data_IF_626819323642
#
_entry.id   IF_626819323642
#
_cell.length_a   1.000
_cell.length_b   1.000
_cell.length_c   1.000
_cell.angle_alpha   90.00
_cell.angle_beta   90.00
_cell.angle_gamma   90.00
#
_symmetry.space_group_name_H-M   'P 1'
#
loop_
_entity.id
_entity.type
_entity.pdbx_description
1 polymer ?
#
# COMPACT_ATOMS: atom_id res chain seq x y z
N UNK A 1 67.62 15.05 -87.21
CA UNK A 1 68.43 15.61 -85.85
C UNK A 1 67.38 14.71 -84.61
N UNK A 2 68.03 13.61 -83.96
CA UNK A 2 67.75 12.86 -82.32
C UNK A 2 66.33 12.67 -82.25
N UNK A 3 65.95 11.05 -82.54
CA UNK A 3 65.11 10.35 -81.79
C UNK A 3 65.51 10.83 -79.86
N UNK A 4 64.59 11.14 -79.12
CA UNK A 4 64.71 11.01 -77.86
C UNK A 4 63.37 10.14 -77.25
N UNK A 5 63.83 8.88 -76.74
CA UNK A 5 63.55 7.61 -76.28
C UNK A 5 63.71 8.37 -74.77
N UNK A 6 62.54 7.98 -74.07
CA UNK A 6 62.49 8.57 -72.28
C UNK A 6 61.23 7.44 -72.22
N UNK A 7 61.30 5.36 -72.37
CA UNK A 7 61.14 5.19 -71.47
C UNK A 7 61.89 4.77 -70.44
N UNK A 8 60.17 5.34 -69.58
CA UNK A 8 61.44 4.68 -68.00
C UNK A 8 61.69 5.30 -66.28
N UNK A 9 61.19 6.58 -66.64
CA UNK A 9 60.96 7.50 -65.40
C UNK A 9 59.59 8.07 -64.55
N UNK A 10 58.61 7.92 -64.88
CA UNK A 10 56.92 8.32 -64.87
C UNK A 10 56.21 7.02 -63.80
N UNK A 11 56.78 5.82 -64.57
CA UNK A 11 56.41 4.77 -63.88
C UNK A 11 56.57 4.77 -62.19
N UNK A 12 57.74 5.13 -61.86
CA UNK A 12 57.89 5.21 -60.13
C UNK A 12 56.94 6.03 -59.49
N UNK A 13 57.21 7.54 -60.13
CA UNK A 13 56.28 8.41 -59.00
C UNK A 13 55.05 8.27 -59.02
N UNK A 14 54.30 7.62 -60.49
CA UNK A 14 52.94 7.35 -60.43
C UNK A 14 52.94 6.01 -59.70
N UNK A 15 53.38 4.91 -59.35
CA UNK A 15 53.45 4.12 -58.17
C UNK A 15 53.69 5.13 -57.28
N UNK A 16 54.52 5.33 -56.14
CA UNK A 16 54.48 6.00 -54.82
C UNK A 16 53.09 6.84 -54.72
N UNK A 17 53.02 7.74 -55.73
CA UNK A 17 51.45 8.61 -55.66
C UNK A 17 50.36 7.35 -55.20
N UNK A 18 49.97 6.16 -55.98
CA UNK A 18 49.01 5.28 -55.91
C UNK A 18 49.18 4.23 -54.77
N UNK A 19 50.44 4.38 -54.41
CA UNK A 19 50.51 3.48 -52.78
C UNK A 19 50.50 4.57 -51.61
N UNK A 20 50.65 6.09 -51.75
CA UNK A 20 50.80 6.72 -50.67
C UNK A 20 48.57 6.73 -50.83
N UNK A 21 47.83 7.10 -51.84
CA UNK A 21 46.61 7.26 -52.06
C UNK A 21 45.91 5.97 -51.00
N UNK A 22 46.74 4.69 -51.86
CA UNK A 22 45.87 3.32 -50.97
C UNK A 22 45.96 3.43 -49.59
N UNK A 23 47.26 3.65 -49.22
CA UNK A 23 47.73 3.67 -47.62
C UNK A 23 46.63 4.94 -47.09
N UNK A 24 46.59 6.06 -47.62
CA UNK A 24 45.43 6.97 -47.14
C UNK A 24 44.22 6.06 -46.92
N UNK A 25 43.78 5.31 -48.04
CA UNK A 25 41.91 5.09 -47.76
C UNK A 25 42.44 3.82 -47.23
N UNK A 26 43.25 2.99 -46.85
CA UNK A 26 43.24 2.17 -45.61
C UNK A 26 43.22 2.45 -44.62
N UNK A 27 44.16 3.60 -44.20
CA UNK A 27 44.15 4.62 -43.01
C UNK A 27 42.71 5.12 -42.49
N UNK A 28 42.06 5.23 -43.91
CA UNK A 28 40.63 6.09 -43.41
C UNK A 28 39.54 5.11 -43.25
N UNK A 29 39.73 3.79 -44.09
CA UNK A 29 38.43 2.91 -43.54
C UNK A 29 39.19 1.96 -42.48
N UNK A 30 40.52 2.05 -42.05
CA UNK A 30 41.12 1.42 -40.64
C UNK A 30 40.28 2.63 -39.02
N UNK A 31 40.46 3.92 -39.72
CA UNK A 31 39.76 4.68 -38.85
C UNK A 31 38.47 5.09 -38.67
N UNK A 32 37.76 4.67 -40.15
CA UNK A 32 36.12 4.86 -40.15
C UNK A 32 35.86 3.51 -39.39
N UNK A 33 36.28 2.31 -39.73
CA UNK A 33 36.18 1.40 -38.86
C UNK A 33 36.02 1.27 -37.55
N UNK A 34 36.51 2.09 -36.87
CA UNK A 34 37.16 2.40 -35.20
C UNK A 34 35.97 3.47 -34.71
N UNK A 35 35.73 4.23 -35.80
CA UNK A 35 35.38 5.89 -34.97
C UNK A 35 33.90 5.58 -34.82
N UNK A 36 33.16 5.46 -33.84
CA UNK A 36 32.00 5.63 -33.28
C UNK A 36 31.33 6.97 -33.54
N UNK A 37 29.76 6.97 -34.28
CA UNK A 37 29.01 7.60 -34.06
C UNK A 37 27.88 7.26 -33.11
N UNK A 38 27.41 8.08 -32.39
CA UNK A 38 25.86 8.40 -31.58
C UNK A 38 24.59 8.56 -32.78
N UNK A 39 23.97 7.57 -32.51
CA UNK A 39 22.37 7.84 -33.32
C UNK A 39 22.02 8.67 -32.19
N UNK A 40 21.08 9.19 -32.65
CA UNK A 40 20.20 9.84 -32.12
C UNK A 40 18.59 9.89 -32.82
N UNK A 41 17.54 9.60 -31.94
CA UNK A 41 16.32 9.93 -32.13
C UNK A 41 15.83 11.18 -31.44
N UNK A 42 15.41 11.82 -32.59
CA UNK A 42 14.71 13.49 -31.77
C UNK A 42 13.21 13.49 -31.85
N UNK A 43 12.47 13.60 -30.68
CA UNK A 43 11.12 13.18 -30.75
C UNK A 43 10.93 14.47 -29.46
N UNK A 44 9.38 15.34 -30.12
CA UNK A 44 9.16 16.05 -29.53
C UNK A 44 8.52 15.45 -28.23
N UNK A 45 8.43 16.12 -27.14
CA UNK A 45 7.77 16.12 -25.52
C UNK A 45 7.39 17.15 -24.92
N UNK A 46 6.57 16.54 -23.93
CA UNK A 46 5.57 17.62 -22.62
C UNK A 46 6.32 17.50 -21.70
N UNK A 47 6.21 18.14 -20.79
CA UNK A 47 6.58 18.00 -19.48
C UNK A 47 5.06 17.73 -18.22
N UNK A 48 5.57 17.04 -18.10
CA UNK A 48 4.28 16.12 -17.08
C UNK A 48 4.89 16.14 -15.51
N UNK A 49 4.09 16.10 -14.83
CA UNK A 49 4.46 16.08 -13.28
C UNK A 49 4.40 14.51 -13.00
N UNK A 50 5.86 14.01 -12.31
CA UNK A 50 5.85 12.18 -11.86
C UNK A 50 4.59 11.83 -11.30
N UNK A 51 4.56 12.76 -10.76
CA UNK A 51 3.29 12.03 -9.47
C UNK A 51 1.88 12.28 -10.11
N UNK A 52 0.85 11.46 -9.83
CA UNK A 52 -0.49 11.75 -10.44
C UNK A 52 -1.33 12.45 -9.49
N UNK A 53 -2.00 13.21 -9.61
CA UNK A 53 -2.97 14.14 -9.05
C UNK A 53 -3.39 13.06 -7.74
N UNK A 54 -3.82 13.55 -6.82
CA UNK A 54 -3.77 12.41 -5.61
C UNK A 54 -5.71 13.18 -5.66
N UNK A 55 -6.95 12.17 -6.19
CA UNK A 55 -8.07 12.21 -5.49
C UNK A 55 -8.40 12.08 -3.96
N UNK A 56 -8.81 12.93 -3.24
CA UNK A 56 -9.70 12.79 -1.70
C UNK A 56 -11.35 12.59 -2.30
N UNK A 57 -11.44 11.32 -1.84
CA UNK A 57 -12.94 11.01 -1.73
C UNK A 57 -13.97 10.47 -0.29
N UNK A 58 -14.90 10.93 -0.45
CA UNK A 58 -15.50 10.14 0.59
C UNK A 58 -16.08 8.71 0.30
N UNK A 59 -15.43 7.93 2.14
CA UNK A 59 -15.23 6.94 2.51
C UNK A 59 -16.98 6.56 2.77
N UNK A 60 -17.58 7.13 3.87
CA UNK A 60 -18.38 7.14 4.54
C UNK A 60 -19.25 8.54 3.99
N UNK A 61 -20.51 8.02 3.57
CA UNK A 61 -20.89 9.44 3.40
C UNK A 61 -21.51 10.20 4.92
N UNK A 62 -21.56 11.57 4.32
CA UNK A 62 -21.94 12.80 5.66
C UNK A 62 -21.96 14.20 5.48
N UNK A 63 -22.59 14.72 6.80
CA UNK A 63 -22.78 16.20 6.01
C UNK A 63 -21.78 17.13 6.88
N UNK A 64 -21.23 17.67 5.89
CA UNK A 64 -19.74 18.80 5.93
C UNK A 64 -20.05 19.52 7.08
N UNK A 65 -19.40 19.33 7.95
CA UNK A 65 -19.15 20.40 9.49
C UNK A 65 -18.64 21.56 8.96
N UNK A 66 -17.16 21.43 8.79
CA UNK A 66 -16.05 22.17 8.59
C UNK A 66 -15.37 21.80 7.03
N UNK A 67 -15.18 22.68 6.52
CA UNK A 67 -14.26 23.06 5.18
C UNK A 67 -12.64 23.92 5.53
N UNK A 68 -11.53 23.14 5.84
CA UNK A 68 -10.46 24.05 6.35
C UNK A 68 -9.27 24.61 5.60
N UNK A 69 -9.52 23.94 4.13
CA UNK A 69 -8.81 24.23 3.03
C UNK A 69 -9.34 24.93 1.50
N UNK A 70 -8.93 26.23 1.52
CA UNK A 70 -9.14 26.81 0.18
C UNK A 70 -8.54 26.06 -1.10
N UNK A 71 -9.17 25.93 -2.26
CA UNK A 71 -8.47 25.89 -3.66
C UNK A 71 -6.93 26.89 -3.92
N UNK A 72 -6.08 26.03 -4.30
CA UNK A 72 -4.70 26.97 -4.17
C UNK A 72 -4.10 26.62 -2.88
N UNK A 73 -4.31 26.26 -1.80
CA UNK A 73 -3.69 26.01 -0.78
C UNK A 73 -2.45 25.09 -0.82
N UNK A 74 -1.54 24.96 -0.16
CA UNK A 74 -0.41 24.41 0.35
C UNK A 74 -0.52 24.06 1.44
N UNK A 75 -0.90 22.51 1.22
CA UNK A 75 -0.68 21.32 2.34
C UNK A 75 -0.10 20.26 2.99
N UNK A 76 -0.29 19.98 4.16
CA UNK A 76 0.77 19.33 4.25
C UNK A 76 0.60 17.71 4.31
N UNK A 77 1.13 16.23 5.27
CA UNK A 77 0.39 15.10 4.45
C UNK A 77 0.08 15.15 5.97
N UNK A 78 -1.07 14.79 6.21
CA UNK A 78 -1.65 14.85 7.41
C UNK A 78 -2.30 15.80 7.82
N UNK A 79 -2.65 16.98 7.29
CA UNK A 79 -2.93 18.32 7.55
C UNK A 79 -4.43 17.85 7.39
N UNK A 80 -5.16 18.61 8.18
CA UNK A 80 -6.67 18.47 7.98
C UNK A 80 -7.35 19.25 7.10
N UNK A 81 -7.96 18.51 6.19
CA UNK A 81 -8.90 19.44 5.08
C UNK A 81 -10.00 19.61 5.55
N UNK A 82 -10.87 18.92 5.27
CA UNK A 82 -12.37 18.65 5.84
C UNK A 82 -12.72 18.04 7.33
N UNK A 83 -13.81 18.53 7.91
CA UNK A 83 -14.55 17.46 8.81
C UNK A 83 -16.14 17.49 8.34
N UNK A 84 -16.58 16.08 8.12
CA UNK A 84 -18.15 15.58 8.61
C UNK A 84 -18.79 15.60 10.01
N UNK A 85 -19.72 15.72 10.35
CA UNK A 85 -20.38 15.72 11.51
C UNK A 85 -20.53 14.90 11.84
N UNK A 86 -19.26 14.82 13.17
CA UNK A 86 -19.08 13.21 13.90
C UNK A 86 -19.99 12.52 14.95
N UNK A 87 -21.17 13.24 15.07
CA UNK A 87 -21.90 13.36 16.76
C UNK A 87 -22.72 11.43 16.14
N UNK A 88 -23.19 11.47 15.21
CA UNK A 88 -23.68 10.52 15.33
C UNK A 88 -22.60 8.94 15.33
N UNK A 89 -21.43 8.86 14.67
CA UNK A 89 -20.28 8.12 14.44
C UNK A 89 -20.00 7.59 16.08
N UNK A 90 -19.34 9.00 17.00
CA UNK A 90 -18.70 8.74 17.86
C UNK A 90 -20.06 8.43 19.00
N UNK A 91 -21.29 8.71 18.88
CA UNK A 91 -22.27 7.95 20.05
C UNK A 91 -22.33 6.32 19.73
N UNK A 92 -22.34 6.26 18.39
CA UNK A 92 -22.42 5.07 17.82
C UNK A 92 -20.87 3.94 19.27
N UNK A 93 -19.66 4.60 18.30
CA UNK A 93 -18.32 4.07 18.74
C UNK A 93 -18.72 3.78 20.57
N UNK A 94 -19.20 5.06 21.55
CA UNK A 94 -19.13 5.35 22.70
C UNK A 94 -20.05 4.24 23.44
N UNK A 95 -21.19 4.04 22.64
CA UNK A 95 -22.41 2.54 22.86
C UNK A 95 -21.73 1.17 22.93
N UNK A 96 -20.75 1.20 21.47
CA UNK A 96 -20.52 0.09 21.27
C UNK A 96 -19.42 -0.54 22.08
N UNK A 97 -18.63 0.77 22.69
CA UNK A 97 -17.30 0.50 23.34
C UNK A 97 -18.10 -0.13 24.70
N UNK A 98 -18.91 0.64 24.98
CA UNK A 98 -19.76 0.53 26.49
C UNK A 98 -20.05 -1.10 26.79
N UNK A 99 -20.35 -1.45 25.42
CA UNK A 99 -20.59 -2.66 25.44
C UNK A 99 -19.62 -3.57 25.39
N UNK A 100 -18.84 -3.56 24.96
CA UNK A 100 -16.89 -4.15 24.92
C UNK A 100 -16.57 -4.25 26.40
N UNK A 101 -16.61 -3.11 27.26
CA UNK A 101 -16.18 -3.22 28.18
C UNK A 101 -17.14 -3.67 29.11
N UNK A 102 -18.54 -3.87 29.23
CA UNK A 102 -19.17 -4.93 30.10
C UNK A 102 -19.15 -6.41 29.84
N UNK A 103 -18.93 -7.02 28.30
CA UNK A 103 -18.78 -7.88 28.25
C UNK A 103 -16.98 -8.41 28.97
N UNK A 104 -16.27 -7.92 28.23
CA UNK A 104 -14.89 -8.24 29.22
C UNK A 104 -14.61 -8.28 30.65
N UNK A 105 -16.05 -7.45 31.29
CA UNK A 105 -15.70 -7.63 32.86
C UNK A 105 -16.70 -9.21 32.88
N UNK A 106 -17.84 -9.71 32.09
CA UNK A 106 -18.29 -10.64 32.76
C UNK A 106 -17.83 -11.72 31.89
N UNK A 107 -16.53 -11.57 30.78
CA UNK A 107 -15.48 -13.20 30.77
C UNK A 107 -14.77 -12.79 31.59
N UNK A 108 -14.30 -11.86 32.52
CA UNK A 108 -13.23 -11.71 33.58
C UNK A 108 -13.79 -12.52 35.04
N UNK A 109 -15.03 -11.98 34.99
CA UNK A 109 -15.70 -12.62 36.38
C UNK A 109 -16.03 -14.27 36.02
N UNK A 110 -16.62 -14.98 34.91
CA UNK A 110 -16.95 -16.14 34.53
C UNK A 110 -15.62 -16.78 34.13
N UNK A 111 -14.52 -16.52 33.58
CA UNK A 111 -13.04 -17.24 33.82
C UNK A 111 -12.33 -17.46 35.30
N UNK A 112 -13.05 -16.60 35.98
CA UNK A 112 -12.61 -16.68 37.43
C UNK A 112 -13.20 -18.00 37.88
N UNK A 113 -14.92 -17.80 37.72
CA UNK A 113 -15.32 -18.76 38.60
C UNK A 113 -14.80 -20.24 37.49
N UNK A 114 -14.92 -20.29 36.65
CA UNK A 114 -13.97 -21.72 35.66
C UNK A 114 -12.94 -22.39 36.71
N UNK A 115 -11.91 -21.50 36.42
CA UNK A 115 -10.37 -21.13 37.42
C UNK A 115 -10.50 -21.32 39.19
N UNK A 116 -11.76 -21.10 39.57
CA UNK A 116 -11.59 -20.85 41.01
C UNK A 116 -11.18 -19.87 41.97
N UNK A 117 -10.21 -18.42 41.24
CA UNK A 117 -9.91 -17.95 41.88
C UNK A 117 -10.28 -16.48 41.12
N UNK A 118 -10.18 -15.61 42.06
CA UNK A 118 -10.63 -14.11 41.93
C UNK A 118 -10.46 -13.62 41.14
N UNK A 119 -11.41 -12.64 40.45
CA UNK A 119 -11.48 -12.24 39.07
C UNK A 119 -10.46 -10.88 39.16
N UNK A 120 -9.58 -11.00 37.69
CA UNK A 120 -8.58 -9.82 37.10
C UNK A 120 -9.34 -9.15 36.34
N UNK A 121 -9.66 -7.76 36.38
CA UNK A 121 -10.79 -7.10 35.49
C UNK A 121 -9.28 -6.02 34.52
N UNK A 122 -9.56 -6.45 33.21
CA UNK A 122 -8.70 -5.51 32.39
C UNK A 122 -8.66 -3.98 32.65
N UNK A 123 -7.53 -2.98 32.66
CA UNK A 123 -7.72 -1.88 32.72
C UNK A 123 -9.01 -0.69 32.29
N UNK A 124 -9.53 -1.50 30.84
CA UNK A 124 -10.62 -0.55 30.65
C UNK A 124 -11.61 -0.66 31.34
N UNK A 125 -12.00 -1.80 32.26
CA UNK A 125 -13.05 -1.81 33.24
C UNK A 125 -12.70 -1.06 34.27
N UNK A 126 -11.64 -0.91 35.37
CA UNK A 126 -11.43 -0.36 36.49
C UNK A 126 -11.73 1.08 35.57
N UNK A 127 -12.16 1.87 34.81
CA UNK A 127 -12.56 3.18 34.75
C UNK A 127 -13.97 3.17 35.44
N UNK A 128 -15.02 1.86 34.86
CA UNK A 128 -16.49 1.77 35.89
C UNK A 128 -16.39 1.02 36.70
N UNK A 129 -16.21 2.03 37.87
CA UNK A 129 -17.09 1.44 39.05
C UNK A 129 -17.95 0.34 39.56
N UNK A 130 -19.20 1.32 38.92
CA UNK A 130 -20.17 0.27 38.46
C UNK A 130 -20.25 -1.04 38.49
N UNK A 131 -19.96 -1.32 37.00
CA UNK A 131 -19.33 -2.28 36.10
C UNK A 131 -18.86 -3.26 37.05
N UNK A 132 -17.62 -2.70 37.88
CA UNK A 132 -16.86 -3.54 38.28
C UNK A 132 -17.68 -4.43 39.99
N UNK A 133 -18.30 -3.04 40.90
CA UNK A 133 -18.86 -3.59 41.82
C UNK A 133 -20.05 -4.55 41.22
N UNK A 134 -20.87 -4.51 40.62
CA UNK A 134 -22.08 -5.30 40.07
C UNK A 134 -21.55 -7.07 39.89
N UNK A 135 -20.24 -7.18 39.04
CA UNK A 135 -19.59 -8.03 38.77
C UNK A 135 -18.96 -8.99 39.83
N UNK A 136 -18.20 -8.27 40.98
CA UNK A 136 -17.65 -8.56 41.20
C UNK A 136 -18.85 -9.11 43.09
N UNK A 137 -19.60 -8.46 43.06
CA UNK A 137 -21.45 -8.91 43.71
C UNK A 137 -21.48 -10.00 43.23
N UNK A 138 -21.69 -10.41 42.21
CA UNK A 138 -22.36 -11.50 41.56
C UNK A 138 -21.69 -12.89 41.98
N UNK A 139 -20.12 -11.96 41.41
CA UNK A 139 -19.03 -13.07 41.69
C UNK A 139 -19.21 -13.75 43.09
N UNK A 140 -19.15 -13.40 44.47
CA UNK A 140 -19.41 -13.76 45.44
C UNK A 140 -20.74 -13.93 45.48
N UNK A 141 -21.42 -13.57 45.29
CA UNK A 141 -23.01 -14.39 45.62
C UNK A 141 -23.09 -15.54 44.75
N UNK A 142 -22.86 -15.93 43.64
CA UNK A 142 -23.11 -17.61 43.01
C UNK A 142 -21.47 -18.24 43.72
N UNK A 143 -20.67 -18.41 44.03
CA UNK A 143 -19.28 -18.51 45.01
C UNK A 143 -20.10 -19.05 46.12
N UNK A 144 -20.65 -18.34 46.94
CA UNK A 144 -21.43 -18.04 48.22
C UNK A 144 -22.31 -19.22 48.28
N UNK A 145 -23.47 -18.88 47.46
CA UNK A 145 -24.45 -20.44 47.17
C UNK A 145 -23.56 -21.56 47.10
N UNK A 146 -22.94 -21.77 46.32
CA UNK A 146 -22.68 -23.07 45.24
C UNK A 146 -21.79 -23.85 46.67
N UNK A 147 -20.83 -22.93 47.70
CA UNK A 147 -20.48 -23.37 48.90
C UNK A 147 -21.02 -24.12 50.05
N UNK A 148 -22.64 -23.10 50.15
CA UNK A 148 -23.38 -23.40 51.21
C UNK A 148 -23.93 -24.45 50.90
N UNK A 149 -24.52 -24.68 49.50
CA UNK A 149 -24.86 -25.75 49.45
C UNK A 149 -24.13 -27.24 49.30
N UNK A 150 -22.84 -27.04 48.99
CA UNK A 150 -21.73 -27.93 48.83
C UNK A 150 -21.68 -28.39 50.63
N UNK A 151 -22.34 -27.62 51.67
CA UNK A 151 -21.39 -27.62 52.82
C UNK A 151 -22.97 -28.07 53.45
N UNK A 152 -23.80 -27.86 53.36
CA UNK A 152 -24.94 -28.67 53.88
C UNK A 152 -24.90 -30.13 53.31
N UNK A 153 -24.32 -30.24 52.26
CA UNK A 153 -24.13 -31.70 51.60
C UNK A 153 -23.40 -32.50 52.43
N UNK A 154 -22.02 -31.86 52.62
CA UNK A 154 -20.86 -32.30 53.16
C UNK A 154 -21.58 -33.04 54.70
N UNK A 155 -22.22 -31.61 55.29
CA UNK A 155 -22.77 -32.30 57.07
C UNK A 155 -23.58 -33.37 56.69
N UNK A 156 -24.30 -33.22 55.91
CA UNK A 156 -25.02 -34.83 56.16
C UNK A 156 -24.56 -36.06 55.51
N UNK A 157 -23.43 -35.78 54.94
CA UNK A 157 -22.35 -36.86 54.61
C UNK A 157 -21.38 -37.27 56.23
N UNK A 158 -21.27 -36.44 56.62
CA UNK A 158 -20.45 -36.44 57.61
C UNK A 158 -21.20 -37.28 58.66
N UNK A 159 -22.71 -36.90 58.85
CA UNK A 159 -23.92 -37.65 59.72
C UNK A 159 -23.88 -39.06 59.24
N UNK A 160 -24.06 -39.59 58.01
CA UNK A 160 -24.04 -40.77 57.69
C UNK A 160 -22.73 -41.93 58.07
N UNK A 161 -21.81 -40.53 57.57
CA UNK A 161 -20.18 -41.63 57.55
C UNK A 161 -19.92 -41.66 59.52
N UNK A 162 -20.35 -40.78 60.16
CA UNK A 162 -20.36 -41.20 61.88
C UNK A 162 -21.33 -41.84 62.08
N UNK A 163 -22.78 -42.15 61.37
CA UNK A 163 -23.43 -43.38 61.93
C UNK A 163 -22.70 -45.12 61.34
N UNK A 164 -22.10 -44.69 59.96
CA UNK A 164 -21.48 -46.19 59.70
C UNK A 164 -20.33 -46.55 60.48
N UNK A 165 -19.68 -45.45 61.12
CA UNK A 165 -18.34 -45.67 61.83
C UNK A 165 -18.90 -46.33 63.11
N UNK A 166 -19.84 -45.95 63.71
CA UNK A 166 -20.94 -46.73 65.16
C UNK A 166 -20.92 -47.95 64.76
N UNK A 167 -22.01 -48.06 63.59
CA UNK A 167 -22.39 -49.39 63.38
C UNK A 167 -21.89 -50.43 62.82
N UNK A 168 -20.71 -50.35 62.09
CA UNK A 168 -19.61 -51.01 61.46
C UNK A 168 -19.23 -51.91 62.18
N UNK A 169 -18.27 -51.86 63.46
CA UNK A 169 -18.12 -52.80 64.27
C UNK A 169 -19.09 -53.43 65.26
N UNK A 170 -20.78 -53.07 65.15
CA UNK A 170 -21.65 -54.18 65.71
C UNK A 170 -22.24 -54.61 64.59
N UNK A 171 -21.58 -55.10 63.56
CA UNK A 171 -22.17 -56.44 62.58
C UNK A 171 -20.78 -57.26 62.92
N UNK A 172 -19.74 -57.42 63.31
CA UNK A 172 -18.89 -58.26 63.56
C UNK A 172 -19.16 -58.90 64.78
N UNK A 173 -20.21 -58.18 65.91
CA UNK A 173 -20.75 -58.77 66.82
C UNK A 173 -22.16 -59.31 66.63
N UNK A 174 -22.98 -59.14 65.42
CA UNK A 174 -24.17 -59.41 65.07
C UNK A 174 -25.50 -58.39 65.00
N UNK A 175 -25.22 -57.70 66.09
CA UNK A 175 -26.34 -56.93 66.63
C UNK A 175 -26.87 -56.20 65.33
N UNK A 176 -26.07 -55.92 64.36
CA UNK A 176 -26.99 -55.32 62.94
C UNK A 176 -26.75 -55.97 61.48
N UNK A 177 -27.65 -56.63 60.74
CA UNK A 177 -27.65 -56.90 59.47
C UNK A 177 -26.76 -55.65 58.82
N UNK A 178 -26.35 -56.83 57.55
CA UNK A 178 -25.15 -56.70 56.82
C UNK A 178 -26.06 -55.15 55.26
N UNK A 179 -27.62 -55.88 55.52
CA UNK A 179 -28.02 -55.12 54.65
C UNK A 179 -28.58 -53.74 55.36
N UNK A 180 -27.86 -53.31 56.79
CA UNK A 180 -28.29 -51.74 56.61
C UNK A 180 -26.88 -51.01 56.71
N UNK A 181 -25.73 -51.56 56.99
CA UNK A 181 -24.71 -51.45 56.63
C UNK A 181 -24.30 -50.60 54.57
N UNK A 182 -24.83 -51.61 54.01
CA UNK A 182 -25.36 -51.19 52.47
C UNK A 182 -26.08 -50.30 52.28
N UNK A 183 -26.92 -50.36 52.68
CA UNK A 183 -27.77 -49.04 52.90
C UNK A 183 -27.41 -47.57 53.34
N UNK A 184 -26.27 -47.44 54.44
CA UNK A 184 -25.33 -46.46 54.66
C UNK A 184 -24.32 -45.84 53.83
N UNK A 185 -23.88 -47.06 53.25
CA UNK A 185 -22.94 -46.92 52.27
C UNK A 185 -23.19 -46.70 51.27
N UNK A 186 -24.57 -47.01 50.45
CA UNK A 186 -25.44 -46.50 49.91
C UNK A 186 -25.83 -44.78 49.55
N UNK A 187 -26.37 -45.00 50.61
CA UNK A 187 -26.30 -43.30 50.98
C UNK A 187 -25.40 -41.94 50.63
N UNK A 188 -23.85 -42.70 51.76
CA UNK A 188 -22.75 -42.08 51.53
C UNK A 188 -22.28 -41.92 50.24
N UNK A 189 -22.73 -42.68 49.06
CA UNK A 189 -22.39 -42.88 47.84
C UNK A 189 -23.48 -41.75 46.90
N UNK A 190 -24.84 -41.95 47.31
CA UNK A 190 -25.34 -40.79 46.97
C UNK A 190 -25.17 -39.33 47.25
N UNK A 191 -25.13 -39.02 48.33
CA UNK A 191 -24.12 -37.45 49.03
C UNK A 191 -23.06 -37.65 48.16
N UNK A 192 -22.34 -38.18 48.18
CA UNK A 192 -21.15 -37.77 47.03
C UNK A 192 -20.95 -37.55 45.83
N UNK A 193 -22.03 -38.15 45.54
CA UNK A 193 -22.45 -37.99 44.10
C UNK A 193 -23.15 -36.58 43.59
N UNK A 194 -24.31 -36.56 44.56
CA UNK A 194 -25.14 -35.29 44.43
C UNK A 194 -24.40 -33.82 45.10
N UNK A 195 -23.06 -34.03 45.42
CA UNK A 195 -21.86 -32.87 45.41
C UNK A 195 -21.14 -32.71 44.04
N UNK A 196 -20.73 -33.86 43.49
CA UNK A 196 -19.80 -34.21 42.35
C UNK A 196 -20.85 -33.46 41.10
N UNK A 197 -22.26 -34.14 41.02
CA UNK A 197 -22.92 -33.53 39.91
C UNK A 197 -23.37 -31.71 40.23
N UNK A 198 -23.34 -31.47 41.59
CA UNK A 198 -23.52 -29.89 41.71
C UNK A 198 -22.49 -29.07 41.53
N UNK A 199 -20.98 -29.31 41.74
CA UNK A 199 -19.97 -28.98 41.17
C UNK A 199 -19.69 -28.60 39.77
N UNK A 200 -20.31 -30.16 39.04
CA UNK A 200 -20.14 -30.82 37.54
C UNK A 200 -20.82 -29.32 36.91
N UNK A 201 -22.11 -29.40 37.42
CA UNK A 201 -23.45 -28.63 36.67
C UNK A 201 -22.75 -26.67 36.74
N UNK A 202 -22.43 -26.72 38.37
CA UNK A 202 -21.70 -25.08 38.06
C UNK A 202 -20.54 -24.44 37.23
N UNK A 203 -19.58 -25.62 36.90
CA UNK A 203 -18.65 -25.66 36.34
C UNK A 203 -19.40 -25.42 34.39
N UNK A 204 -20.10 -26.07 34.44
CA UNK A 204 -20.60 -26.61 33.11
C UNK A 204 -21.35 -25.18 32.33
N UNK A 205 -21.90 -25.11 33.72
CA UNK A 205 -23.25 -23.57 33.51
C UNK A 205 -22.35 -22.46 33.53
N UNK A 206 -21.07 -21.89 34.29
CA UNK A 206 -20.10 -21.19 34.19
C UNK A 206 -19.20 -21.41 32.83
N UNK A 207 -18.65 -22.32 31.99
CA UNK A 207 -18.08 -22.64 31.02
C UNK A 207 -18.66 -22.03 29.45
N UNK A 208 -20.56 -22.37 29.76
CA UNK A 208 -21.25 -22.42 28.64
C UNK A 208 -21.52 -21.09 28.67
N UNK A 209 -21.38 -20.24 29.97
CA UNK A 209 -21.94 -18.30 30.09
C UNK A 209 -20.57 -18.11 29.51
N UNK A 210 -19.56 -18.81 29.38
CA UNK A 210 -18.18 -17.79 29.29
C UNK A 210 -18.17 -18.07 27.90
N UNK A 211 -18.15 -19.43 27.30
CA UNK A 211 -18.08 -19.45 25.56
C UNK A 211 -19.28 -18.56 24.99
N UNK A 212 -20.07 -18.14 25.56
CA UNK A 212 -21.11 -17.06 24.74
C UNK A 212 -20.54 -15.73 24.81
N UNK A 213 -20.15 -15.61 26.23
CA UNK A 213 -20.23 -14.23 26.40
C UNK A 213 -18.60 -13.95 25.69
N UNK A 214 -17.30 -15.00 25.14
CA UNK A 214 -16.45 -14.83 24.25
C UNK A 214 -16.90 -14.41 23.35
N UNK A 215 -17.75 -15.11 22.13
CA UNK A 215 -18.46 -15.24 21.64
C UNK A 215 -18.94 -13.59 21.17
N UNK A 216 -20.12 -13.35 22.26
CA UNK A 216 -20.44 -11.90 21.69
C UNK A 216 -19.26 -10.57 21.91
N UNK A 217 -18.54 -11.26 23.28
CA UNK A 217 -17.07 -9.89 23.02
C UNK A 217 -16.79 -10.23 21.66
N UNK A 218 -16.47 -10.95 21.10
CA UNK A 218 -15.28 -11.13 19.81
C UNK A 218 -16.67 -10.14 19.01
N UNK A 219 -17.66 -10.82 18.38
CA UNK A 219 -18.50 -10.05 17.72
C UNK A 219 -18.43 -8.57 17.77
N UNK A 220 -18.69 -8.17 18.96
CA UNK A 220 -19.07 -6.65 19.30
C UNK A 220 -17.74 -6.17 19.24
N UNK A 221 -16.32 -6.82 19.47
CA UNK A 221 -15.59 -5.89 18.48
C UNK A 221 -15.19 -5.63 17.50
N UNK A 222 -15.66 -6.86 16.78
CA UNK A 222 -15.50 -6.50 15.65
C UNK A 222 -16.17 -5.00 15.16
N UNK A 223 -17.79 -5.11 15.17
CA UNK A 223 -18.44 -4.05 15.48
C UNK A 223 -17.93 -2.21 15.63
N UNK A 224 -17.57 -2.77 17.07
CA UNK A 224 -16.86 -1.70 17.87
C UNK A 224 -15.41 -1.00 16.48
N UNK A 225 -14.70 -2.07 15.95
CA UNK A 225 -13.46 -1.37 15.06
C UNK A 225 -14.38 -0.83 13.71
N UNK A 226 -15.60 -0.83 13.12
CA UNK A 226 -16.52 -0.81 12.11
C UNK A 226 -16.96 0.37 12.90
N UNK A 227 -17.11 1.30 13.98
CA UNK A 227 -17.62 2.03 14.31
C UNK A 227 -16.62 3.15 14.51
N UNK A 228 -15.63 2.87 14.79
CA UNK A 228 -14.42 3.49 15.28
C UNK A 228 -13.66 4.09 14.09
N UNK A 229 -13.73 3.33 12.72
CA UNK A 229 -13.27 3.81 11.46
C UNK A 229 -13.98 4.35 10.71
N UNK A 230 -15.01 4.49 11.08
CA UNK A 230 -16.11 5.29 10.45
C UNK A 230 -16.44 6.56 11.22
N UNK A 231 -16.09 6.91 12.70
CA UNK A 231 -15.82 7.89 13.10
C UNK A 231 -14.71 8.74 12.77
N UNK A 232 -13.12 7.66 12.37
CA UNK A 232 -11.84 8.35 12.18
C UNK A 232 -11.97 8.92 10.54
N UNK A 233 -12.77 8.09 9.85
CA UNK A 233 -12.96 8.44 8.27
C UNK A 233 -14.10 10.07 8.13
N UNK A 234 -14.67 10.54 9.06
CA UNK A 234 -15.64 12.01 9.44
C UNK A 234 -14.60 12.83 9.26
N UNK A 235 -13.27 12.42 9.68
CA UNK A 235 -11.40 13.42 9.32
C UNK A 235 -11.07 13.42 7.96
N UNK A 236 -11.12 14.28 7.19
CA UNK A 236 -10.19 13.79 5.53
C UNK A 236 -8.84 14.67 5.94
N UNK A 237 -8.03 14.02 5.70
CA UNK A 237 -6.77 14.87 6.05
C UNK A 237 -6.39 14.64 4.48
N UNK A 238 -5.24 15.31 4.33
CA UNK A 238 -4.10 15.40 3.21
C UNK A 238 -3.25 13.58 3.10
N UNK A 239 -2.89 12.94 2.40
CA UNK A 239 -2.40 11.84 2.33
C UNK A 239 -0.86 12.00 1.97
N UNK A 240 -0.68 13.52 1.34
CA UNK A 240 0.80 13.68 0.78
C UNK A 240 0.70 15.13 1.03
N UNK A 241 2.00 16.21 1.44
CA UNK A 241 2.47 17.46 0.51
C UNK A 241 1.91 17.82 -0.42
N UNK A 242 1.52 18.80 -0.85
CA UNK A 242 0.64 19.15 -2.03
C UNK A 242 0.22 20.67 -1.97
N UNK A 243 -0.46 21.01 -3.69
CA UNK A 243 -1.75 22.09 -3.40
C UNK A 243 -2.93 21.78 -3.77
N UNK A 244 -3.68 21.88 -3.01
CA UNK A 244 -5.18 21.78 -3.29
C UNK A 244 -5.82 22.35 -4.97
N UNK A 245 -5.93 21.33 -5.31
CA UNK A 245 -7.29 21.74 -7.02
C UNK A 245 -8.65 20.86 -6.69
N UNK A 246 -8.90 21.92 -7.41
CA UNK A 246 -10.51 21.95 -7.45
C UNK A 246 -11.45 21.10 -6.38
N UNK A 247 -11.80 22.04 -5.16
CA UNK A 247 -12.66 21.84 -4.36
C UNK A 247 -14.05 21.20 -5.04
N UNK A 248 -14.67 20.17 -4.86
CA UNK A 248 -16.09 20.19 -5.28
C UNK A 248 -16.94 20.24 -4.66
N UNK A 249 -16.74 20.04 -3.32
CA UNK A 249 -17.94 20.57 -2.23
C UNK A 249 -17.28 21.45 -1.39
N UNK A 250 -17.79 22.63 -1.78
CA UNK A 250 -17.64 24.18 -1.12
C UNK A 250 -19.12 24.19 0.03
N UNK A 251 -19.91 23.75 0.37
CA UNK A 251 -20.92 24.19 1.20
C UNK A 251 -21.07 23.51 2.44
N UNK A 252 -20.47 23.77 3.83
CA UNK A 252 -20.71 23.75 4.92
C UNK A 252 -22.32 23.16 4.88
N UNK A 253 -22.53 22.07 5.60
CA UNK A 253 -24.39 21.23 5.48
C UNK A 253 -24.52 20.86 4.52
N UNK A 254 -23.37 20.46 3.43
CA UNK A 254 -23.86 19.77 2.21
C UNK A 254 -23.45 18.60 2.42
N UNK A 255 -24.37 17.53 2.27
CA UNK A 255 -24.25 16.05 1.92
C UNK A 255 -23.43 15.37 0.94
N UNK A 256 -22.34 14.71 1.61
CA UNK A 256 -21.62 13.55 0.61
C UNK A 256 -21.82 12.40 0.20
N UNK A 257 -21.90 12.15 -1.00
CA UNK A 257 -21.81 10.53 -0.59
C UNK A 257 -20.93 9.51 -0.81
N UNK A 258 -21.03 8.52 -0.48
CA UNK A 258 -20.08 7.87 -0.86
C UNK A 258 -19.31 7.21 -2.30
N UNK A 259 -18.01 7.75 -2.08
CA UNK A 259 -17.37 7.68 -3.37
C UNK A 259 -17.25 9.33 -4.14
N UNK A 260 -17.91 9.89 -3.36
CA UNK A 260 -17.90 11.35 -3.81
C UNK A 260 -16.36 12.05 -4.17
N UNK A 261 -15.95 12.42 -5.01
CA UNK A 261 -14.58 13.14 -5.27
C UNK A 261 -14.69 14.51 -4.51
N UNK A 262 -13.59 15.10 -3.63
CA UNK A 262 -14.29 16.17 -2.12
C UNK A 262 -13.35 16.93 -2.76
N UNK A 263 -11.78 16.96 -3.52
CA UNK A 263 -11.06 17.39 -4.14
C UNK A 263 -9.89 16.63 -4.50
N UNK A 264 -8.93 17.56 -5.48
CA UNK A 264 -7.58 16.74 -5.86
C UNK A 264 -6.16 17.22 -4.93
N UNK A 265 -5.61 16.76 -4.94
CA UNK A 265 -4.21 17.22 -4.71
C UNK A 265 -3.32 17.12 -5.46
N UNK A 266 -1.97 18.19 -5.61
CA UNK A 266 -1.18 17.92 -6.73
C UNK A 266 0.49 18.23 -5.81
N UNK A 267 1.22 17.12 -6.01
CA UNK A 267 2.33 17.12 -5.59
C UNK A 267 2.80 18.52 -5.91
N UNK A 268 3.70 18.91 -4.58
CA UNK A 268 4.63 19.84 -4.99
C UNK A 268 6.18 19.67 -5.32
N UNK A 269 6.61 18.57 -5.11
CA UNK A 269 7.68 17.91 -5.04
C UNK A 269 7.78 16.73 -6.41
N UNK A 270 7.22 17.14 -7.70
CA UNK A 270 7.60 16.55 -8.69
C UNK A 270 9.00 16.50 -9.22
N UNK A 271 9.47 15.23 -9.20
CA UNK A 271 10.79 14.95 -10.07
C UNK A 271 9.67 15.35 -11.82
N UNK A 272 9.86 16.04 -12.14
CA UNK A 272 9.25 16.33 -13.56
C UNK A 272 9.93 15.34 -14.85
N UNK A 273 8.81 14.95 -15.43
CA UNK A 273 9.05 13.86 -16.55
C UNK A 273 8.73 14.22 -17.50
N UNK A 274 9.30 13.98 -19.41
CA UNK A 274 9.08 14.60 -20.14
C UNK A 274 8.21 13.42 -20.83
N UNK A 275 7.16 13.18 -21.33
CA UNK A 275 6.43 12.48 -22.12
C UNK A 275 6.55 12.75 -23.59
N UNK A 276 7.07 12.43 -24.13
CA UNK A 276 8.16 12.57 -25.24
C UNK A 276 6.89 11.12 -26.47
N UNK A 277 7.08 11.94 -27.76
CA UNK A 277 5.84 10.86 -28.94
C UNK A 277 7.06 10.45 -29.61
N UNK A 278 7.37 8.92 -29.97
CA UNK A 278 7.68 8.45 -30.75
C UNK A 278 7.49 7.75 -31.55
N UNK A 279 7.55 7.69 -32.71
CA UNK A 279 6.96 7.13 -34.47
C UNK A 279 7.34 5.69 -34.36
N UNK A 280 6.55 4.85 -35.08
CA UNK A 280 6.88 3.32 -34.62
C UNK A 280 7.73 3.02 -35.34
N UNK A 281 8.35 4.13 -36.46
CA UNK A 281 9.80 3.21 -36.87
C UNK A 281 11.00 3.39 -35.97
N UNK A 282 10.98 4.28 -35.40
CA UNK A 282 11.96 4.86 -34.38
C UNK A 282 12.30 3.61 -32.80
N UNK A 283 10.49 3.34 -32.86
CA UNK A 283 10.82 2.42 -31.47
C UNK A 283 11.39 1.36 -31.15
N UNK A 284 11.86 0.79 -32.34
CA UNK A 284 12.75 -0.50 -31.99
C UNK A 284 13.82 -0.14 -31.72
N UNK A 285 14.32 1.06 -31.50
CA UNK A 285 15.62 1.36 -31.20
C UNK A 285 16.02 1.83 -29.83
N UNK A 286 14.63 2.11 -29.08
CA UNK A 286 14.50 2.53 -27.84
C UNK A 286 14.13 1.55 -26.93
N UNK A 287 15.01 1.86 -25.85
CA UNK A 287 15.04 0.64 -24.89
C UNK A 287 14.89 2.15 -23.13
N UNK A 288 14.43 0.93 -22.16
CA UNK A 288 14.24 1.37 -20.92
C UNK A 288 15.42 1.51 -20.63
N UNK A 289 16.45 2.64 -19.74
CA UNK A 289 17.39 2.88 -19.34
C UNK A 289 18.45 3.88 -20.07
N UNK A 290 18.11 4.17 -21.74
CA UNK A 290 18.91 4.82 -22.81
C UNK A 290 19.29 6.24 -22.32
N UNK A 291 19.83 6.68 -22.50
CA UNK A 291 20.35 8.17 -22.19
C UNK A 291 19.94 9.12 -23.31
N UNK A 292 19.15 10.02 -22.56
CA UNK A 292 18.50 11.45 -23.71
C UNK A 292 19.44 12.45 -22.76
N UNK A 293 19.11 13.22 -24.28
CA UNK A 293 19.09 14.83 -23.80
C UNK A 293 18.03 15.59 -24.17
N UNK A 294 17.81 16.68 -23.14
CA UNK A 294 16.10 17.10 -23.41
C UNK A 294 16.43 18.88 -23.53
N UNK A 295 15.97 19.26 -24.13
CA UNK A 295 15.70 20.69 -25.24
C UNK A 295 14.57 21.76 -24.44
N UNK A 296 14.72 22.75 -23.82
CA UNK A 296 13.26 22.88 -23.34
C UNK A 296 13.03 23.85 -24.54
N UNK A 297 11.98 24.12 -24.84
CA UNK A 297 11.76 24.61 -26.17
C UNK A 297 11.58 25.90 -25.66
N UNK A 298 11.03 26.48 -24.52
CA UNK A 298 10.62 27.81 -23.99
C UNK A 298 12.30 29.00 -23.16
N UNK A 299 13.34 27.67 -23.73
CA UNK A 299 14.63 28.71 -23.20
C UNK A 299 15.25 28.09 -24.33
N UNK A 300 16.15 29.01 -24.59
CA UNK A 300 17.65 29.06 -25.84
C UNK A 300 18.40 28.00 -24.90
N UNK A 301 18.46 26.72 -25.38
CA UNK A 301 19.51 25.68 -25.31
C UNK A 301 20.72 25.77 -26.18
N UNK A 302 21.40 27.53 -26.78
CA UNK A 302 22.60 27.70 -26.81
C UNK A 302 23.13 28.40 -25.38
N UNK A 303 22.46 29.00 -24.53
CA UNK A 303 22.43 29.91 -23.72
C UNK A 303 22.46 29.38 -22.42
N UNK A 304 21.21 28.59 -21.92
CA UNK A 304 20.97 27.99 -21.00
C UNK A 304 21.35 26.41 -20.95
N UNK A 305 21.71 25.85 -22.16
CA UNK A 305 22.47 24.34 -22.28
C UNK A 305 21.31 23.28 -22.21
N UNK A 306 21.68 21.77 -22.38
CA UNK A 306 20.69 20.66 -22.54
C UNK A 306 20.96 19.83 -21.22
N UNK A 307 19.54 19.40 -20.77
CA UNK A 307 19.58 18.47 -19.89
C UNK A 307 19.77 17.15 -19.83
N UNK A 308 20.47 16.52 -18.92
CA UNK A 308 20.89 15.17 -19.19
C UNK A 308 18.76 14.47 -18.90
N UNK A 309 19.12 13.35 -19.31
CA UNK A 309 18.11 12.55 -18.47
C UNK A 309 18.02 10.81 -19.04
N UNK A 310 16.97 10.42 -18.69
CA UNK A 310 17.24 8.79 -19.01
C UNK A 310 15.68 8.05 -18.97
N UNK A 311 15.78 7.41 -20.08
CA UNK A 311 14.35 6.67 -20.29
C UNK A 311 14.35 6.08 -19.30
N UNK A 312 13.00 6.33 -19.00
CA UNK A 312 12.06 5.31 -17.90
C UNK A 312 11.52 4.74 -17.77
N UNK A 313 10.52 4.75 -18.86
CA UNK A 313 9.31 3.93 -19.45
C UNK A 313 8.71 3.65 -20.92
N UNK A 314 8.50 3.08 -21.42
CA UNK A 314 7.75 2.89 -23.07
C UNK A 314 6.54 2.49 -22.62
N UNK A 315 5.70 3.06 -23.75
CA UNK A 315 3.93 2.20 -23.70
C UNK A 315 4.23 0.93 -24.59
N UNK A 316 3.43 -0.13 -23.93
CA UNK A 316 3.03 -1.45 -24.84
C UNK A 316 3.00 -1.49 -26.41
N UNK A 317 1.97 -0.31 -26.34
CA UNK A 317 0.74 -0.33 -27.51
C UNK A 317 1.14 1.33 -28.02
N UNK A 318 0.96 1.37 -29.42
CA UNK A 318 0.98 2.84 -30.26
C UNK A 318 -0.38 3.83 -29.66
N UNK A 319 -0.75 4.61 -29.36
CA UNK A 319 -1.39 5.54 -28.65
C UNK A 319 -2.27 6.53 -30.15
N UNK A 320 -3.08 6.90 -30.14
CA UNK A 320 -3.37 7.98 -30.66
C UNK A 320 -4.53 8.68 -29.97
N UNK A 321 -4.46 10.03 -29.77
CA UNK A 321 -5.04 11.35 -29.74
C UNK A 321 -6.75 11.06 -30.20
N UNK A 322 -7.57 10.00 -29.72
CA UNK A 322 -9.01 10.73 -30.03
C UNK A 322 -9.44 11.97 -30.34
N UNK A 323 -9.88 12.53 -31.67
CA UNK A 323 -10.27 13.00 -31.58
C UNK A 323 -10.73 14.71 -32.22
N UNK A 324 -9.96 15.49 -32.68
CA UNK A 324 -10.00 16.53 -33.47
C UNK A 324 -8.91 16.87 -34.45
N UNK A 325 -8.26 15.75 -34.89
CA UNK A 325 -7.40 15.95 -36.25
C UNK A 325 -7.20 14.72 -37.15
N UNK A 326 -7.68 14.32 -38.19
CA UNK A 326 -7.98 13.56 -39.34
C UNK A 326 -6.26 13.46 -39.59
N UNK A 327 -5.32 13.77 -38.89
CA UNK A 327 -4.01 13.09 -38.98
C UNK A 327 -3.07 13.38 -38.52
N UNK A 328 -3.24 12.87 -37.20
CA UNK A 328 -2.38 12.21 -36.60
C UNK A 328 -2.00 11.08 -36.62
N UNK A 329 -1.15 10.45 -36.80
CA UNK A 329 0.39 9.53 -36.59
C UNK A 329 0.17 8.89 -35.46
N UNK A 330 0.25 7.42 -35.56
CA UNK A 330 -0.14 6.49 -34.08
C UNK A 330 1.35 6.65 -33.75
N UNK A 331 1.48 7.04 -32.39
CA UNK A 331 2.81 7.38 -31.65
C UNK A 331 3.30 6.38 -30.65
N UNK A 332 4.26 6.04 -29.99
CA UNK A 332 4.45 5.12 -28.66
C UNK A 332 4.75 6.36 -27.76
N UNK A 333 4.37 6.41 -26.33
CA UNK A 333 4.62 6.97 -25.44
C UNK A 333 6.08 6.63 -25.07
N UNK A 334 6.97 7.91 -24.69
CA UNK A 334 8.08 7.27 -24.14
C UNK A 334 8.26 8.34 -22.88
N UNK A 335 8.32 8.10 -21.90
CA UNK A 335 8.92 8.99 -20.57
C UNK A 335 10.40 8.85 -20.04
N UNK A 336 10.66 10.61 -20.18
CA UNK A 336 12.38 10.59 -19.73
C UNK A 336 12.11 11.28 -18.54
N UNK A 337 13.13 11.15 -17.75
CA UNK A 337 13.19 11.31 -16.05
C UNK A 337 14.21 12.55 -16.55
N UNK A 338 14.56 13.76 -16.19
CA UNK A 338 15.64 14.78 -16.06
C UNK A 338 16.48 13.86 -14.64
N UNK A 339 18.23 14.30 -15.03
CA UNK A 339 18.84 14.27 -13.79
C UNK A 339 19.01 15.13 -12.95
N UNK A 340 18.85 15.61 -11.79
CA UNK A 340 18.94 16.94 -11.09
C UNK A 340 17.93 17.74 -10.63
N UNK A 341 17.58 17.84 -9.33
CA UNK A 341 16.31 18.67 -8.64
C UNK A 341 16.26 19.99 -8.79
N UNK A 342 17.83 20.75 -8.96
CA UNK A 342 17.91 21.93 -9.06
C UNK A 342 18.73 22.30 -10.91
N UNK A 343 17.35 22.37 -11.51
CA UNK A 343 17.94 22.49 -13.15
C UNK A 343 18.56 23.97 -13.02
N UNK A 344 19.80 24.43 -12.82
CA UNK A 344 19.84 25.41 -12.50
C UNK A 344 20.86 25.94 -14.11
N UNK A 345 19.93 26.00 -15.32
CA UNK A 345 20.57 26.48 -16.20
C UNK A 345 21.51 27.28 -16.28
N UNK A 346 23.19 27.19 -17.13
CA UNK A 346 24.08 28.32 -17.40
C UNK A 346 23.70 29.52 -17.50
N UNK A 347 22.55 30.39 -17.57
CA UNK A 347 21.94 31.59 -18.17
C UNK A 347 21.86 32.29 -17.17
N UNK A 348 21.74 33.38 -17.13
CA UNK A 348 22.18 34.68 -16.06
C UNK A 348 20.58 34.50 -15.52
N UNK A 349 19.77 34.04 -15.21
CA UNK A 349 18.30 33.84 -14.70
C UNK A 349 18.13 32.23 -14.24
N UNK A 350 17.42 32.32 -13.35
CA UNK A 350 17.20 30.71 -12.93
C UNK A 350 15.77 30.24 -14.03
N UNK A 351 16.15 28.93 -14.08
CA UNK A 351 15.21 28.44 -14.90
C UNK A 351 14.14 27.77 -14.07
N UNK A 352 12.72 28.36 -14.15
CA UNK A 352 11.93 27.48 -13.98
C UNK A 352 10.80 26.78 -14.60
N UNK A 353 10.58 25.22 -14.37
CA UNK A 353 9.88 24.67 -15.49
C UNK A 353 8.61 24.02 -15.12
N UNK A 354 7.65 24.80 -15.64
CA UNK A 354 6.49 24.02 -15.54
C UNK A 354 5.30 23.04 -15.90
N UNK A 355 4.61 21.98 -15.35
CA UNK A 355 3.69 21.08 -16.34
C UNK A 355 3.45 22.17 -17.21
N UNK A 356 3.48 21.35 -18.66
CA UNK A 356 2.54 21.67 -19.60
C UNK A 356 3.87 22.46 -20.31
N UNK A 357 5.00 22.63 -20.23
CA UNK A 357 5.90 23.20 -21.41
C UNK A 357 6.32 21.97 -22.25
N UNK A 358 6.96 22.45 -23.63
CA UNK A 358 7.24 21.26 -24.16
C UNK A 358 8.83 21.27 -24.38
N UNK A 359 9.10 20.16 -24.72
CA UNK A 359 10.88 19.94 -25.03
C UNK A 359 10.97 18.95 -26.49
N UNK A 360 11.56 19.35 -26.57
CA UNK A 360 12.63 18.40 -27.87
C UNK A 360 13.35 17.09 -27.02
N UNK A 361 13.03 16.12 -27.21
CA UNK A 361 14.27 14.96 -26.23
C UNK A 361 15.12 14.28 -27.20
N UNK A 362 16.10 13.87 -27.19
CA UNK A 362 17.27 13.33 -28.14
C UNK A 362 17.35 11.65 -27.12
N UNK A 363 17.16 10.67 -27.75
CA UNK A 363 16.97 10.05 -27.66
C UNK A 363 18.50 9.06 -28.04
N UNK A 364 19.50 9.00 -27.39
CA UNK A 364 20.78 7.64 -27.84
C UNK A 364 20.13 6.28 -28.20
N UNK A 365 20.11 6.03 -29.41
CA UNK A 365 19.23 5.05 -29.64
C UNK A 365 20.15 3.76 -29.71
N UNK A 366 21.59 4.17 -30.40
CA UNK A 366 22.90 3.60 -30.75
C UNK A 366 23.94 3.96 -31.12
N UNK A 367 25.17 3.16 -31.60
CA UNK A 367 26.49 3.95 -31.77
C UNK A 367 26.37 2.75 -33.97
N UNK A 368 26.84 3.78 -34.23
CA UNK A 368 27.31 3.22 -36.03
C UNK A 368 28.64 3.91 -35.73
N UNK A 369 29.60 2.79 -36.41
CA UNK A 369 31.19 2.87 -37.24
C UNK A 369 30.60 4.20 -38.30
N UNK A 370 31.84 5.13 -38.63
CA UNK A 370 31.47 5.91 -39.48
C UNK A 370 31.52 5.14 -41.09
N UNK A 371 32.63 4.15 -41.33
CA UNK A 371 32.24 3.70 -42.32
C UNK A 371 30.99 2.83 -42.68
N UNK A 372 30.21 2.43 -41.48
CA UNK A 372 28.88 2.50 -42.15
C UNK A 372 27.85 3.15 -41.92
N UNK A 373 27.85 3.99 -41.32
CA UNK A 373 27.06 4.87 -41.71
C UNK A 373 27.08 5.64 -43.16
N UNK A 374 28.59 5.88 -43.40
CA UNK A 374 28.95 6.26 -45.05
C UNK A 374 28.75 5.51 -46.51
N UNK A 375 28.34 4.13 -45.89
CA UNK A 375 27.90 3.11 -46.84
C UNK A 375 26.70 2.27 -46.91
N UNK A 376 25.75 3.61 -45.92
CA UNK A 376 24.65 2.62 -45.60
C UNK A 376 23.62 3.45 -46.73
N UNK A 377 23.41 4.45 -47.56
CA UNK A 377 22.97 4.80 -48.86
C UNK A 377 23.24 3.37 -49.88
N UNK A 378 24.89 3.35 -50.07
CA UNK A 378 25.29 2.08 -51.24
C UNK A 378 24.75 0.63 -50.83
N UNK A 379 24.50 0.75 -49.87
CA UNK A 379 23.71 -1.14 -49.19
C UNK A 379 22.96 -1.01 -49.47
N UNK A 380 21.96 0.34 -48.55
CA UNK A 380 20.54 0.26 -49.24
C UNK A 380 19.68 0.26 -51.11
N UNK A 381 20.26 0.73 -51.79
CA UNK A 381 20.38 0.90 -53.19
C UNK A 381 20.67 -0.50 -53.57
N UNK A 382 22.01 -1.15 -53.22
CA UNK A 382 22.24 -2.39 -53.97
C UNK A 382 20.93 -3.45 -53.71
N UNK A 383 20.50 -3.28 -52.14
CA UNK A 383 19.36 -4.43 -51.68
C UNK A 383 18.05 -3.76 -52.32
N UNK A 384 17.72 -2.74 -52.36
CA UNK A 384 16.65 -2.25 -53.29
C UNK A 384 16.80 -2.88 -54.74
N UNK A 385 17.53 -2.95 -55.15
CA UNK A 385 18.33 -3.13 -56.76
C UNK A 385 17.86 -4.40 -56.99
N UNK A 386 18.59 -5.71 -55.57
CA UNK A 386 18.60 -6.85 -55.95
C UNK A 386 17.40 -8.16 -55.55
N UNK A 387 16.62 -6.93 -54.97
CA UNK A 387 15.43 -7.70 -53.97
C UNK A 387 14.38 -7.04 -55.03
N UNK A 388 13.95 -7.46 -56.21
CA UNK A 388 12.61 -7.30 -57.09
C UNK A 388 11.86 -8.79 -57.10
N UNK A 389 10.91 -8.93 -56.21
CA UNK A 389 9.97 -9.59 -56.00
C UNK A 389 8.91 -9.21 -55.10
#
# INVERSE_FOLDING_TARGET
MKTFDIEGKTSRLGGLLALFVLFAIVVFVSWAAWADIDQITRVPGKIIPSSRNQVVQVLDPGIVDEILVKEGALVKQGQLLMRFNRVKAEALYMETWSKVVALKAAVARLSAEVLGVEPRFPEEVLKYPEILANHHALFKKRRYALLEEIHVSKQALELVEAELAVTEPLLATGDVSKVDILKLKRQAVEIQGKITTRKNKYLEDAQAELAKAQESLEATQQVLAQHKQAMENAVIISPMDGVVRNIRLTTVGGVARAGEELMQIVPVEDDLLIEAKVKPTDIAYVKNGLPATVKLDAYDYTIYGTFPGVVTYISADTLSEEARAANEQPYYRVQVRMEGKHLSGRGPMPIEIQPGMTATVEIKTGSNTVLKYLAKPMIKTLNESLGER
#
